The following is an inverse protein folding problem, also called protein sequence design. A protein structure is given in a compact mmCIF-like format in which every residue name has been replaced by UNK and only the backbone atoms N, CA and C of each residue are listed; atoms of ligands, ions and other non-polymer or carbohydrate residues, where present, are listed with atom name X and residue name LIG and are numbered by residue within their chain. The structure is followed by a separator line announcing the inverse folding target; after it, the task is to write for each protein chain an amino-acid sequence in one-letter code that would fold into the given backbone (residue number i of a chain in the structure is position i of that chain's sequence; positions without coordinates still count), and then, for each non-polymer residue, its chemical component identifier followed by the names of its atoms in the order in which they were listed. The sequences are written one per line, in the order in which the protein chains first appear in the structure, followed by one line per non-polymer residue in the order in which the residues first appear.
data_IF_235816324121
#
_entry.id   IF_235816324121
#
_cell.length_a   1.000
_cell.length_b   1.000
_cell.length_c   1.000
_cell.angle_alpha   90.00
_cell.angle_beta   90.00
_cell.angle_gamma   90.00
#
_symmetry.space_group_name_H-M   'P 1'
#
loop_
_entity.id
_entity.type
_entity.pdbx_description
1 polymer ?
#
# COMPACT_ATOMS: atom_id res chain seq x y z
N UNK A 1 8.42 24.80 -7.63
CA UNK A 1 7.57 23.91 -7.34
C UNK A 1 8.14 22.80 -6.51
N UNK A 2 9.51 22.67 -6.71
CA UNK A 2 9.64 21.30 -5.15
C UNK A 2 9.27 22.02 -4.31
N UNK A 3 9.68 23.28 -3.83
CA UNK A 3 9.76 24.22 -2.58
C UNK A 3 8.11 24.41 -2.38
N UNK A 4 7.48 23.83 -3.43
CA UNK A 4 5.57 24.50 -3.19
C UNK A 4 5.50 22.83 -2.76
N UNK A 5 5.76 21.88 -3.14
CA UNK A 5 5.51 20.97 -2.54
C UNK A 5 5.42 20.76 -1.04
N UNK A 6 6.88 20.92 -1.02
CA UNK A 6 7.71 20.36 0.37
C UNK A 6 6.46 21.73 1.60
N UNK A 7 6.22 22.71 0.65
CA UNK A 7 5.89 23.35 1.84
C UNK A 7 4.56 23.32 1.97
N UNK A 8 3.81 23.10 1.16
CA UNK A 8 2.28 22.35 1.08
C UNK A 8 2.21 21.18 2.40
N UNK A 9 3.09 19.99 2.36
CA UNK A 9 3.12 18.68 2.83
C UNK A 9 3.66 19.49 4.75
N UNK A 10 4.40 20.71 4.54
CA UNK A 10 4.53 20.79 5.64
C UNK A 10 3.28 21.99 6.45
N UNK A 11 3.29 22.76 5.70
CA UNK A 11 1.92 23.72 5.95
C UNK A 11 0.92 22.02 6.93
N UNK A 12 0.42 21.41 6.11
CA UNK A 12 -0.91 20.25 6.45
C UNK A 12 -0.39 19.31 7.87
N UNK A 13 1.16 19.38 7.75
CA UNK A 13 1.41 18.57 9.22
C UNK A 13 1.15 19.69 10.20
N UNK A 14 1.72 20.86 10.17
CA UNK A 14 1.62 22.13 11.25
C UNK A 14 0.16 22.56 11.25
N UNK A 15 -0.64 22.25 10.44
CA UNK A 15 -2.31 22.39 10.35
C UNK A 15 -2.54 21.33 11.44
N UNK A 16 -2.09 20.21 11.66
CA UNK A 16 -2.72 19.01 11.83
C UNK A 16 -3.61 18.08 11.01
N UNK A 17 -3.25 18.24 9.78
CA UNK A 17 -4.35 17.46 8.44
C UNK A 17 -3.87 16.48 8.45
N UNK A 18 -2.75 16.19 9.02
CA UNK A 18 -2.32 14.80 8.36
C UNK A 18 -2.27 13.86 9.69
N UNK A 19 -2.70 14.43 11.08
CA UNK A 19 -3.17 13.18 12.13
C UNK A 19 -4.43 13.28 12.73
N UNK A 20 -4.95 14.35 11.86
CA UNK A 20 -6.44 14.57 12.15
C UNK A 20 -7.38 13.36 11.84
N UNK A 21 -8.06 12.51 12.39
CA UNK A 21 -8.84 11.39 12.04
C UNK A 21 -9.56 11.64 11.10
N UNK A 22 -10.08 13.01 10.35
CA UNK A 22 -11.38 13.51 9.71
C UNK A 22 -10.77 13.80 8.31
N UNK A 23 -9.70 13.91 8.47
CA UNK A 23 -9.05 14.39 7.07
C UNK A 23 -8.78 13.20 6.25
N UNK A 24 -8.82 13.37 5.00
CA UNK A 24 -8.99 12.73 3.93
C UNK A 24 -7.36 11.48 3.65
N UNK A 25 -6.69 12.35 3.63
CA UNK A 25 -5.60 11.90 3.51
C UNK A 25 -5.04 11.29 4.29
N UNK A 26 -5.59 11.09 5.69
CA UNK A 26 -5.43 10.31 6.95
C UNK A 26 -6.23 8.90 6.49
N UNK A 27 -6.95 8.93 5.84
CA UNK A 27 -7.80 7.18 5.42
C UNK A 27 -7.55 6.64 4.07
N UNK A 28 -6.36 7.46 3.35
CA UNK A 28 -5.85 6.57 2.24
C UNK A 28 -3.86 6.62 3.09
N UNK A 29 -3.85 7.19 3.69
CA UNK A 29 -2.84 6.60 4.35
C UNK A 29 -3.04 5.39 5.13
N UNK A 30 -4.24 5.08 5.81
CA UNK A 30 -4.36 3.86 6.70
C UNK A 30 -4.15 2.48 5.80
N UNK A 31 -5.12 3.02 4.34
CA UNK A 31 -5.06 1.82 3.20
C UNK A 31 -3.32 1.75 2.75
N UNK A 32 -2.76 2.46 2.53
CA UNK A 32 -1.27 2.07 2.24
C UNK A 32 -0.91 1.64 3.13
N UNK A 33 -0.86 1.65 3.92
CA UNK A 33 0.12 1.52 5.02
C UNK A 33 -0.04 0.15 5.94
N UNK A 34 -1.37 0.04 5.63
CA UNK A 34 -1.90 -1.62 6.35
C UNK A 34 -1.31 -2.71 5.46
N UNK A 35 -1.00 -3.80 6.04
CA UNK A 35 0.03 -5.22 5.66
C UNK A 35 -0.76 -5.50 4.62
N UNK A 36 -2.04 -5.48 3.93
CA UNK A 36 -1.96 -5.93 3.04
C UNK A 36 -2.11 -5.23 2.00
N UNK A 37 -2.56 -3.97 1.96
CA UNK A 37 -2.28 -2.67 1.10
C UNK A 37 -1.43 -2.86 0.44
N UNK A 38 -0.33 -2.55 1.31
CA UNK A 38 1.28 -2.55 0.77
C UNK A 38 1.45 -3.59 0.20
N UNK A 39 1.28 -5.52 0.51
CA UNK A 39 1.94 -6.32 -0.35
C UNK A 39 1.20 -6.63 -1.07
N UNK A 40 -0.18 -5.82 -1.35
CA UNK A 40 -0.90 -5.89 -2.79
C UNK A 40 -0.07 -5.03 -3.93
N UNK A 41 0.08 -3.66 -3.31
CA UNK A 41 0.68 -3.14 -3.94
C UNK A 41 1.81 -3.09 -4.85
N UNK A 42 2.77 -4.19 -4.02
CA UNK A 42 4.03 -4.34 -4.06
C UNK A 42 3.58 -5.48 -5.46
N UNK A 43 2.99 -6.73 -5.13
CA UNK A 43 2.72 -7.66 -5.86
C UNK A 43 1.89 -7.11 -7.24
N UNK A 44 1.41 -6.27 -7.25
CA UNK A 44 1.13 -5.48 -8.36
C UNK A 44 2.06 -5.29 -9.46
N UNK A 45 3.48 -4.78 -9.01
CA UNK A 45 4.08 -3.81 -9.43
C UNK A 45 4.88 -4.73 -10.42
N UNK A 46 4.35 -5.97 -10.29
CA UNK A 46 5.14 -6.96 -11.08
C UNK A 46 4.56 -6.87 -12.42
N UNK A 47 3.20 -6.22 -12.63
CA UNK A 47 2.31 -6.54 -13.64
C UNK A 47 1.01 -6.93 -13.55
N UNK A 48 -0.43 -7.19 -14.78
CA UNK A 48 -1.35 -7.20 -14.06
C UNK A 48 -1.53 -8.58 -13.46
N UNK A 49 -2.68 -8.61 -12.18
CA UNK A 49 -3.05 -10.25 -12.04
C UNK A 49 -4.28 -10.27 -11.35
N UNK A 50 -4.92 -11.46 -11.70
CA UNK A 50 -6.38 -11.85 -11.85
C UNK A 50 -6.28 -12.01 -9.90
N UNK A 51 -7.71 -12.00 -9.20
CA UNK A 51 -7.96 -11.47 -7.99
C UNK A 51 -7.12 -13.55 -7.32
N UNK A 52 -7.12 -14.83 -7.88
CA UNK A 52 -6.49 -15.86 -7.18
C UNK A 52 -5.15 -15.48 -7.26
N UNK A 53 -4.27 -14.93 -8.58
CA UNK A 53 -2.98 -14.96 -8.55
C UNK A 53 -2.07 -14.21 -7.10
N UNK A 54 -3.19 -12.89 -7.19
CA UNK A 54 -2.67 -12.11 -6.39
C UNK A 54 -2.68 -12.15 -4.45
N UNK A 55 -4.16 -13.49 -4.43
CA UNK A 55 -4.63 -13.96 -3.28
C UNK A 55 -3.05 -14.80 -3.00
N UNK A 56 -2.91 -15.73 -4.16
CA UNK A 56 -1.66 -16.99 -4.17
C UNK A 56 -0.28 -16.24 -3.47
N UNK A 57 -0.46 -14.95 -4.78
CA UNK A 57 1.03 -14.54 -4.12
C UNK A 57 1.07 -13.38 -2.67
N UNK A 58 -0.18 -12.80 -1.96
CA UNK A 58 0.00 -12.07 -1.12
C UNK A 58 -0.80 -13.42 0.21
N UNK A 59 0.87 -14.53 0.91
CA UNK A 59 -0.12 -15.74 1.15
C UNK A 59 -0.36 -14.99 2.73
N UNK A 60 -1.34 -16.04 2.95
CA UNK A 60 -2.26 -15.29 4.83
C UNK A 60 -3.37 -14.67 4.33
N UNK A 61 -3.52 -13.93 3.06
CA UNK A 61 -4.49 -12.53 3.01
C UNK A 61 -5.80 -14.18 2.70
N UNK A 62 -7.27 -13.21 3.84
CA UNK A 62 -8.64 -14.12 3.13
C UNK A 62 -8.79 -13.23 2.14
N UNK A 63 -10.05 -14.18 1.42
CA UNK A 63 -10.93 -13.67 0.25
C UNK A 63 -11.20 -12.28 0.78
N UNK A 64 -11.93 -12.28 1.45
CA UNK A 64 -12.82 -11.59 2.66
C UNK A 64 -11.68 -9.82 2.40
N UNK A 65 -10.58 -10.30 2.69
CA UNK A 65 -9.57 -9.00 3.27
C UNK A 65 -8.79 -8.66 1.98
N UNK A 66 -8.49 -9.60 1.29
CA UNK A 66 -8.01 -8.91 -0.03
C UNK A 66 -9.05 -8.17 -1.26
N UNK A 67 -10.32 -8.68 -1.08
CA UNK A 67 -11.35 -8.13 -1.36
C UNK A 67 -11.79 -6.52 -1.25
N UNK A 68 -11.97 -6.51 0.86
CA UNK A 68 -12.05 -5.34 1.19
C UNK A 68 -10.64 -4.39 0.44
N UNK A 69 -9.63 -4.76 0.70
CA UNK A 69 -7.92 -4.05 0.25
C UNK A 69 -8.28 -3.49 -0.71
N UNK A 70 -8.17 -4.65 -1.57
CA UNK A 70 -7.94 -3.69 -3.01
C UNK A 70 -9.01 -2.92 -3.66
N UNK A 71 -10.58 -3.18 -3.01
CA UNK A 71 -11.91 -2.14 -3.19
C UNK A 71 -11.37 -0.44 -2.90
N UNK A 72 -10.55 -0.91 -1.54
CA UNK A 72 -10.04 0.48 -0.67
C UNK A 72 -8.73 1.57 -1.74
N UNK A 73 -8.25 0.39 -2.15
CA UNK A 73 -7.01 0.87 -3.37
C UNK A 73 -7.86 1.32 -4.47
N UNK A 74 -8.66 1.31 -4.99
CA UNK A 74 -9.45 1.40 -6.29
C UNK A 74 -10.08 1.88 -5.78
N UNK A 75 -11.21 2.58 -4.54
CA UNK A 75 -11.50 3.77 -4.17
C UNK A 75 -10.25 4.84 -4.42
N UNK A 76 -8.92 4.91 -4.23
CA UNK A 76 -8.35 5.43 -3.71
C UNK A 76 -7.61 6.28 -4.96
N UNK A 77 -8.00 5.24 -6.25
CA UNK A 77 -7.15 5.91 -6.89
C UNK A 77 -6.04 4.88 -7.47
N UNK A 78 -5.30 4.20 -6.99
CA UNK A 78 -3.92 3.46 -6.66
C UNK A 78 -4.31 2.13 -7.43
N UNK A 79 -5.09 1.41 -7.68
CA UNK A 79 -5.49 0.03 -8.56
C UNK A 79 -6.61 -0.10 -9.29
N UNK A 80 -6.54 -0.37 -10.62
CA UNK A 80 -7.65 -0.37 -11.34
C UNK A 80 -8.05 -2.02 -11.75
N UNK A 81 -9.71 -1.75 -11.86
CA UNK A 81 -10.37 -3.16 -11.78
C UNK A 81 -10.77 -2.95 -13.00
N UNK A 82 -10.65 -4.60 -13.59
CA UNK A 82 -11.32 -4.97 -15.25
C UNK A 82 -11.72 -5.59 -15.24
N UNK A 83 -13.14 -6.01 -15.72
CA UNK A 83 -13.86 -7.22 -15.36
C UNK A 83 -14.24 -7.53 -16.79
N UNK A 84 -13.28 -8.63 -17.10
CA UNK A 84 -13.98 -9.59 -18.50
C UNK A 84 -15.18 -10.05 -18.71
N UNK A 85 -16.47 -9.51 -19.52
CA UNK A 85 -17.47 -10.67 -19.40
C UNK A 85 -17.41 -11.29 -20.49
N UNK A 86 -16.51 -12.76 -19.98
CA UNK A 86 -15.39 -13.47 -20.56
C UNK A 86 -16.28 -14.98 -20.15
N UNK A 87 -16.98 -16.23 -21.23
CA UNK A 87 -17.18 -17.22 -19.93
C UNK A 87 -15.58 -18.47 -19.99
N UNK A 88 -15.09 -18.51 -18.42
CA UNK A 88 -15.57 -18.13 -17.36
C UNK A 88 -14.86 -16.05 -17.59
N UNK A 89 -16.02 -15.37 -16.44
CA UNK A 89 -15.57 -14.40 -16.34
C UNK A 89 -14.51 -14.08 -15.38
N UNK A 90 -13.66 -13.15 -15.49
CA UNK A 90 -12.43 -12.75 -14.36
C UNK A 90 -12.35 -11.68 -14.18
N UNK A 91 -11.74 -11.22 -13.34
CA UNK A 91 -11.27 -9.70 -13.34
C UNK A 91 -9.54 -9.74 -12.82
N UNK A 92 -9.19 -8.23 -13.60
CA UNK A 92 -7.71 -8.44 -13.28
C UNK A 92 -7.18 -7.10 -12.90
N UNK A 93 -6.58 -6.99 -12.13
CA UNK A 93 -5.69 -5.77 -10.96
C UNK A 93 -4.83 -5.19 -11.57
N UNK A 94 -4.35 -3.97 -11.77
CA UNK A 94 -3.08 -2.80 -12.42
C UNK A 94 -2.56 -2.07 -11.14
N UNK A 95 -1.90 -1.55 -11.55
CA UNK A 95 -2.09 -0.04 -10.64
C UNK A 95 -2.00 1.28 -11.70
N UNK A 96 -2.67 1.92 -11.36
CA UNK A 96 -2.36 3.45 -12.18
C UNK A 96 -1.37 3.76 -11.51
N UNK A 97 -1.09 4.92 -13.08
CA UNK A 97 0.27 5.63 -12.27
C UNK A 97 0.25 6.60 -10.86
N UNK A 98 -0.67 6.35 -10.55
CA UNK A 98 -0.65 7.16 -8.93
C UNK A 98 0.01 5.80 -8.07
N UNK A 99 -0.92 4.79 -8.44
CA UNK A 99 0.05 3.36 -7.80
C UNK A 99 1.46 2.97 -8.11
N UNK A 100 1.59 2.89 -9.23
CA UNK A 100 3.13 2.91 -9.15
C UNK A 100 4.05 3.63 -8.57
N UNK A 101 3.56 4.99 -8.23
CA UNK A 101 4.02 5.60 -7.66
C UNK A 101 4.29 5.51 -6.18
N UNK A 102 2.76 4.77 -5.43
CA UNK A 102 3.15 4.67 -3.98
C UNK A 102 3.60 3.17 -3.73
N UNK A 103 3.24 1.97 -4.89
CA UNK A 103 4.17 0.94 -4.93
C UNK A 103 5.54 1.23 -4.78
N UNK A 104 6.19 2.69 -5.33
CA UNK A 104 7.35 1.99 -5.63
C UNK A 104 8.28 2.62 -3.93
N UNK A 105 6.89 3.51 -3.42
CA UNK A 105 7.46 4.15 -1.82
C UNK A 105 7.15 2.84 -0.52
N UNK A 106 6.49 2.22 -0.99
CA UNK A 106 6.14 1.17 0.24
C UNK A 106 7.04 -0.14 -0.34
N UNK A 107 7.29 -0.48 -1.21
CA UNK A 107 8.59 -1.04 -2.37
C UNK A 107 10.07 -0.90 -1.37
N UNK A 108 10.09 0.31 -1.38
CA UNK A 108 11.09 1.11 -0.66
C UNK A 108 11.01 0.50 1.14
N UNK A 109 10.38 0.98 1.70
CA UNK A 109 10.09 0.35 2.91
C UNK A 109 10.02 -1.15 3.72
N UNK A 110 9.61 -1.68 2.38
CA UNK A 110 9.75 -3.07 2.71
C UNK A 110 11.36 -3.47 2.12
N UNK A 111 12.17 -2.86 1.61
CA UNK A 111 13.29 -3.51 1.28
C UNK A 111 14.37 -2.46 2.14
N UNK A 112 13.93 -1.83 3.19
CA UNK A 112 14.55 -1.16 4.21
C UNK A 112 14.58 -1.50 5.24
N UNK A 113 13.26 -2.28 5.64
CA UNK A 113 12.89 -3.58 6.76
C UNK A 113 13.84 -4.82 6.76
N UNK A 114 13.69 -5.39 5.49
CA UNK A 114 14.44 -6.41 5.37
C UNK A 114 16.68 -6.40 5.37
N UNK A 115 16.66 -5.27 4.47
CA UNK A 115 18.03 -5.06 4.77
C UNK A 115 18.53 -4.30 6.24
N UNK A 116 18.00 -4.68 6.67
CA UNK A 116 18.45 -3.99 8.31
C UNK A 116 17.48 -5.07 9.13
N UNK A 117 16.94 -5.99 8.99
CA UNK A 117 16.06 -6.78 9.67
C UNK A 117 16.91 -7.61 10.99
N UNK A 118 18.45 -8.29 10.79
CA UNK A 118 19.14 -8.59 11.79
C UNK A 118 19.26 -6.84 12.91
N UNK A 119 19.55 -6.21 12.41
CA UNK A 119 19.43 -5.53 13.39
C UNK A 119 18.41 -4.86 14.04
N UNK A 120 17.20 -4.87 13.49
CA UNK A 120 16.06 -5.10 14.10
C UNK A 120 15.68 -5.89 14.94
N UNK A 121 15.86 -7.17 14.51
CA UNK A 121 15.61 -8.43 15.52
C UNK A 121 16.76 -8.31 16.63
N UNK A 122 17.38 -7.59 16.41
CA UNK A 122 18.40 -7.64 18.06
C UNK A 122 17.76 -6.55 19.10
N UNK A 123 17.63 -5.31 18.36
CA UNK A 123 16.59 -4.29 19.09
C UNK A 123 15.58 -4.92 19.84
N UNK A 124 14.96 -6.18 19.79
CA UNK A 124 13.37 -6.22 19.77
C UNK A 124 14.26 -7.26 21.11
N UNK A 125 14.89 -8.17 20.83
CA UNK A 125 15.93 -9.05 21.60
C UNK A 125 16.75 -8.42 23.06
N UNK A 126 17.23 -7.76 22.63
CA UNK A 126 18.25 -6.79 23.41
C UNK A 126 17.51 -5.21 24.23
N UNK A 127 16.33 -5.27 24.90
CA UNK A 127 15.66 -4.28 24.80
C UNK A 127 16.18 -3.89 26.01
N UNK A 128 16.52 -2.76 26.43
CA UNK A 128 16.42 -2.12 27.06
C UNK A 128 17.43 -2.13 27.49
N UNK A 129 18.44 -1.74 26.37
CA UNK A 129 19.64 -1.43 27.04
C UNK A 129 19.78 -0.73 27.55
N UNK A 130 18.98 -0.21 28.27
CA UNK A 130 19.56 1.14 29.01
C UNK A 130 19.29 1.02 30.57
#
# INVERSE_FOLDING_TARGET
MLERTSSRLADRIARGDLFDTRCPSRAILKHITSTWGMLALIALRQGTLRFSELRRRVNGVSERMLAQTLQQLEGDGLVLRVSYPVVPPHVEYSLTPLGEEAAALVEGLADWIEGNLGTLMKGVEAPEAA
#
